data_IF_867900745801
#
_entry.id   IF_867900745801
#
_cell.length_a   1.000
_cell.length_b   1.000
_cell.length_c   1.000
_cell.angle_alpha   90.00
_cell.angle_beta   90.00
_cell.angle_gamma   90.00
#
_symmetry.space_group_name_H-M   'P 1'
#
loop_
_entity.id
_entity.type
_entity.pdbx_description
1 polymer ?
#
# COMPACT_ATOMS: atom_id res chain seq x y z
N UNK A 1 -10.70 -31.77 19.19
CA UNK A 1 -10.93 -30.78 17.91
C UNK A 1 -12.23 -29.85 19.07
N UNK A 2 -13.39 -30.98 19.71
CA UNK A 2 -14.55 -30.48 20.63
C UNK A 2 -14.34 -28.97 21.38
N UNK A 3 -13.18 -29.44 22.41
CA UNK A 3 -12.92 -28.19 23.15
C UNK A 3 -11.93 -27.37 23.24
N UNK A 4 -11.22 -27.32 21.50
CA UNK A 4 -10.60 -25.93 21.10
C UNK A 4 -10.97 -24.76 21.24
N UNK A 5 -12.64 -24.51 21.08
CA UNK A 5 -13.26 -23.31 20.94
C UNK A 5 -13.43 -22.66 21.95
N UNK A 6 -13.55 -23.59 23.24
CA UNK A 6 -13.88 -23.23 24.62
C UNK A 6 -12.42 -22.97 25.05
N UNK A 7 -11.51 -23.41 24.48
CA UNK A 7 -9.41 -22.91 25.01
C UNK A 7 -9.83 -21.61 24.64
N UNK A 8 -10.15 -21.39 23.37
CA UNK A 8 -9.75 -19.87 23.16
C UNK A 8 -10.62 -19.16 23.38
N UNK A 9 -11.81 -19.51 23.87
CA UNK A 9 -12.98 -18.57 24.52
C UNK A 9 -12.11 -17.89 25.51
N UNK A 10 -11.43 -19.27 26.23
CA UNK A 10 -11.00 -18.97 28.15
C UNK A 10 -9.97 -17.54 27.73
N UNK A 11 -8.96 -18.63 27.29
CA UNK A 11 -7.89 -17.51 26.87
C UNK A 11 -7.79 -15.81 26.66
N UNK A 12 -9.04 -15.94 25.56
CA UNK A 12 -9.14 -14.54 24.87
C UNK A 12 -9.91 -13.36 25.69
N UNK A 13 -11.06 -13.97 26.63
CA UNK A 13 -11.95 -13.54 27.48
C UNK A 13 -12.34 -13.71 28.68
N UNK A 14 -11.85 -14.56 29.42
CA UNK A 14 -11.64 -14.83 30.96
C UNK A 14 -11.10 -13.81 31.70
N UNK A 15 -11.81 -13.23 32.68
CA UNK A 15 -11.90 -12.11 33.82
C UNK A 15 -11.26 -12.47 35.06
N UNK A 16 -11.03 -13.75 35.17
CA UNK A 16 -10.49 -14.74 36.27
C UNK A 16 -8.73 -14.94 35.35
N UNK A 17 -7.29 -14.32 36.00
CA UNK A 17 -6.09 -14.44 35.37
C UNK A 17 -5.53 -15.68 35.49
N UNK A 18 -5.78 -16.67 36.39
CA UNK A 18 -5.37 -17.51 36.77
C UNK A 18 -5.83 -19.07 36.00
N UNK A 19 -7.42 -19.06 35.60
CA UNK A 19 -7.78 -19.58 34.52
C UNK A 19 -7.63 -18.66 33.05
N UNK A 20 -7.24 -17.23 33.14
CA UNK A 20 -6.79 -16.99 31.64
C UNK A 20 -4.97 -17.76 31.08
N UNK A 21 -4.73 -17.59 32.22
CA UNK A 21 -3.25 -18.20 32.04
C UNK A 21 -3.39 -19.65 31.83
N UNK A 22 -3.50 -20.14 32.36
CA UNK A 22 -3.85 -21.68 32.30
C UNK A 22 -4.44 -22.44 31.09
N UNK A 23 -5.61 -21.47 30.15
CA UNK A 23 -6.19 -21.44 29.57
C UNK A 23 -5.45 -21.24 28.03
N UNK A 24 -3.94 -20.29 28.28
CA UNK A 24 -3.43 -19.75 27.52
C UNK A 24 -2.21 -20.67 27.49
N UNK A 25 -1.84 -21.16 28.16
CA UNK A 25 -0.28 -22.14 28.10
C UNK A 25 -1.02 -23.45 28.12
N UNK A 26 -2.25 -24.43 27.91
CA UNK A 26 -2.98 -25.64 27.22
C UNK A 26 -3.01 -24.79 25.68
N UNK A 27 -3.49 -23.81 25.44
CA UNK A 27 -3.92 -23.17 23.66
C UNK A 27 -2.66 -23.25 23.18
N UNK A 28 -1.16 -22.98 24.54
CA UNK A 28 -0.04 -22.95 22.83
C UNK A 28 0.41 -23.89 23.15
N UNK A 29 0.51 -25.18 23.88
CA UNK A 29 0.23 -26.75 23.98
C UNK A 29 -0.23 -27.01 23.32
N UNK A 30 -1.75 -26.84 23.00
CA UNK A 30 -2.49 -27.70 21.72
C UNK A 30 -1.44 -26.72 20.26
N UNK A 31 -1.21 -26.02 20.10
CA UNK A 31 -0.98 -25.41 18.53
C UNK A 31 0.13 -26.18 18.48
N UNK A 32 1.21 -26.11 19.12
CA UNK A 32 2.39 -27.15 19.23
C UNK A 32 2.32 -28.01 18.82
N UNK A 33 1.28 -29.35 19.28
CA UNK A 33 0.98 -30.48 18.99
C UNK A 33 0.14 -30.51 17.50
N UNK A 34 -0.56 -29.14 17.31
CA UNK A 34 -1.25 -29.25 15.97
C UNK A 34 0.21 -29.74 14.71
N UNK A 35 0.78 -27.85 14.73
CA UNK A 35 1.95 -27.64 13.75
C UNK A 35 2.62 -29.15 13.44
N UNK A 36 3.26 -29.72 14.87
CA UNK A 36 3.75 -30.96 14.80
C UNK A 36 2.75 -32.03 14.06
N UNK A 37 1.75 -32.21 14.26
CA UNK A 37 0.73 -33.45 13.91
C UNK A 37 1.18 -33.02 12.32
N UNK A 38 0.79 -31.50 11.61
CA UNK A 38 0.61 -31.36 10.63
C UNK A 38 1.93 -31.66 9.95
N UNK A 39 2.78 -31.19 10.56
CA UNK A 39 4.56 -31.44 10.04
C UNK A 39 4.45 -33.54 9.44
N UNK A 40 3.70 -34.13 10.17
CA UNK A 40 4.08 -35.44 10.15
C UNK A 40 3.14 -36.13 9.32
N UNK A 41 2.22 -35.83 8.75
CA UNK A 41 1.07 -36.27 8.07
C UNK A 41 1.61 -36.92 6.79
N UNK A 42 1.01 -37.88 6.19
CA UNK A 42 1.09 -37.57 4.73
C UNK A 42 -0.19 -36.85 3.80
N UNK A 43 0.45 -36.85 2.57
CA UNK A 43 -0.38 -36.03 2.05
C UNK A 43 -1.97 -36.34 1.49
N UNK A 44 -1.81 -38.08 1.61
CA UNK A 44 -3.62 -39.02 1.54
C UNK A 44 -4.04 -37.97 2.84
N UNK A 45 -3.70 -37.84 3.78
CA UNK A 45 -4.55 -37.72 5.31
C UNK A 45 -4.79 -36.09 5.18
N UNK A 46 -3.68 -35.45 4.63
CA UNK A 46 -4.02 -34.09 4.71
C UNK A 46 -5.45 -33.44 3.78
N UNK A 47 -5.03 -34.20 2.23
CA UNK A 47 -6.29 -34.31 2.17
C UNK A 47 -7.71 -34.78 2.23
N UNK A 48 -7.71 -35.96 3.29
CA UNK A 48 -8.95 -36.46 4.18
C UNK A 48 -9.11 -35.34 5.03
N UNK A 49 -8.12 -34.70 5.69
CA UNK A 49 -8.27 -34.09 6.89
C UNK A 49 -7.83 -33.04 7.01
N UNK A 50 -8.33 -31.87 6.38
CA UNK A 50 -6.99 -30.31 6.37
C UNK A 50 -7.36 -29.50 7.81
N UNK A 51 -6.29 -29.62 7.96
CA UNK A 51 -5.69 -28.68 9.23
C UNK A 51 -6.33 -27.08 8.96
N UNK A 52 -5.92 -26.58 7.80
CA UNK A 52 -6.10 -25.34 7.07
C UNK A 52 -7.21 -24.76 8.20
N UNK A 53 -8.55 -25.16 8.32
CA UNK A 53 -9.84 -24.35 8.67
C UNK A 53 -9.66 -24.31 10.38
N UNK A 54 -8.53 -25.32 11.18
CA UNK A 54 -8.60 -25.30 12.31
C UNK A 54 -7.15 -24.15 12.65
N UNK A 55 -6.58 -24.13 11.98
CA UNK A 55 -5.66 -22.91 11.55
C UNK A 55 -6.19 -21.63 11.75
N UNK A 56 -7.30 -21.81 10.90
CA UNK A 56 -7.48 -20.50 10.42
C UNK A 56 -8.38 -19.50 11.79
N UNK A 57 -8.63 -20.26 12.57
CA UNK A 57 -9.00 -19.42 14.34
C UNK A 57 -8.44 -19.37 14.95
N UNK A 58 -7.09 -20.61 15.17
CA UNK A 58 -5.97 -20.67 16.31
C UNK A 58 -5.00 -19.70 15.55
N UNK A 59 -4.59 -19.23 14.20
CA UNK A 59 -3.74 -18.31 14.09
C UNK A 59 -4.55 -16.38 14.77
N UNK A 60 -5.76 -16.56 14.27
CA UNK A 60 -6.25 -15.34 14.62
C UNK A 60 -6.53 -15.25 16.43
N UNK A 61 -6.69 -16.18 16.82
CA UNK A 61 -6.40 -16.69 18.79
C UNK A 61 -5.29 -15.69 18.74
N UNK A 62 -3.83 -16.81 18.17
CA UNK A 62 -2.41 -16.55 18.55
C UNK A 62 -2.03 -15.00 18.73
N UNK A 63 -2.38 -14.52 17.23
CA UNK A 63 -2.27 -13.17 17.16
C UNK A 63 -3.17 -12.08 18.00
N UNK A 64 -4.49 -12.16 18.54
CA UNK A 64 -4.39 -11.52 19.37
C UNK A 64 -4.26 -11.35 20.92
N UNK A 65 -3.81 -13.02 21.11
CA UNK A 65 -3.09 -13.28 22.30
C UNK A 65 -1.93 -12.53 22.62
N UNK A 66 -1.04 -12.07 21.48
CA UNK A 66 0.00 -11.78 21.26
C UNK A 66 0.17 -10.29 20.99
N UNK A 67 -0.88 -9.83 21.34
CA UNK A 67 -0.93 -8.17 21.95
C UNK A 67 -1.68 -8.19 22.98
N UNK A 68 -2.03 -9.28 24.05
CA UNK A 68 -2.49 -9.42 24.76
C UNK A 68 -2.46 -8.29 26.19
N UNK A 69 -3.02 -7.54 27.07
CA UNK A 69 -2.94 -6.42 28.51
C UNK A 69 -2.03 -7.21 29.62
N UNK A 70 -2.32 -8.99 29.97
CA UNK A 70 -1.33 -10.03 30.18
C UNK A 70 -0.43 -9.39 30.00
N UNK A 71 1.13 -9.78 30.60
CA UNK A 71 2.07 -9.71 30.00
C UNK A 71 2.63 -11.18 30.26
N UNK A 72 1.96 -12.53 30.67
CA UNK A 72 2.82 -14.03 30.94
C UNK A 72 2.24 -13.85 28.90
N UNK A 73 0.82 -14.11 28.89
CA UNK A 73 0.10 -14.12 27.76
C UNK A 73 0.61 -13.85 27.00
N UNK A 74 0.91 -12.05 26.90
CA UNK A 74 1.82 -11.66 25.97
C UNK A 74 3.19 -11.95 25.50
N UNK A 75 3.72 -12.77 26.23
CA UNK A 75 5.15 -13.23 26.01
C UNK A 75 5.23 -14.57 25.52
N UNK A 76 3.92 -15.41 26.32
CA UNK A 76 4.16 -16.35 25.16
C UNK A 76 3.51 -16.83 23.84
N UNK A 77 2.97 -15.89 23.37
CA UNK A 77 1.91 -15.55 21.99
C UNK A 77 3.04 -15.37 21.27
N UNK A 78 3.79 -13.93 21.58
CA UNK A 78 4.58 -13.35 21.03
C UNK A 78 5.84 -14.27 20.41
N UNK A 79 6.26 -14.87 21.24
CA UNK A 79 7.13 -15.73 20.66
C UNK A 79 6.90 -16.70 19.45
N UNK A 80 5.88 -17.56 20.22
CA UNK A 80 5.36 -18.48 19.57
C UNK A 80 4.95 -18.38 18.18
N UNK A 81 4.07 -16.83 17.91
CA UNK A 81 4.15 -16.03 17.02
C UNK A 81 5.18 -16.45 15.79
N UNK A 82 6.10 -15.88 15.93
CA UNK A 82 7.00 -15.36 15.48
C UNK A 82 7.82 -16.87 15.15
N UNK A 83 7.87 -18.23 15.96
CA UNK A 83 8.33 -18.76 15.41
C UNK A 83 7.64 -19.89 14.68
N UNK A 84 6.08 -19.45 14.59
CA UNK A 84 5.06 -20.14 13.81
C UNK A 84 5.37 -19.44 12.53
N UNK A 85 5.51 -18.28 12.24
CA UNK A 85 6.12 -17.78 10.81
C UNK A 85 7.31 -18.24 10.52
N UNK A 86 8.43 -18.16 11.43
CA UNK A 86 9.89 -18.76 10.89
C UNK A 86 9.26 -20.52 10.35
N UNK A 87 8.25 -21.43 10.88
CA UNK A 87 8.21 -22.80 10.34
C UNK A 87 7.50 -22.79 9.50
N UNK A 88 6.28 -22.42 9.34
CA UNK A 88 5.82 -22.30 7.99
C UNK A 88 6.14 -21.59 6.63
N UNK A 89 7.14 -20.70 6.73
CA UNK A 89 8.03 -19.77 5.91
C UNK A 89 9.02 -20.88 4.99
N UNK A 90 9.50 -21.90 5.96
CA UNK A 90 10.11 -22.97 5.60
C UNK A 90 9.66 -24.09 4.69
N UNK A 91 8.83 -24.45 4.64
CA UNK A 91 8.04 -25.05 4.06
C UNK A 91 8.68 -25.51 2.33
N UNK A 92 8.75 -26.58 1.95
CA UNK A 92 9.30 -27.13 1.00
C UNK A 92 7.89 -26.96 -0.37
N UNK A 93 6.52 -26.94 0.56
CA UNK A 93 5.55 -27.14 -0.48
C UNK A 93 4.87 -25.68 -0.58
N UNK A 94 5.64 -24.62 -2.10
CA UNK A 94 5.17 -23.57 -1.85
C UNK A 94 3.63 -23.07 -1.89
N UNK A 95 2.40 -23.73 -2.44
CA UNK A 95 1.36 -23.67 -2.29
C UNK A 95 0.37 -24.81 -1.05
N UNK A 96 1.86 -24.38 -0.29
CA UNK A 96 1.07 -25.14 1.60
C UNK A 96 -0.30 -24.33 1.89
N UNK A 97 -1.81 -24.56 2.09
CA UNK A 97 -2.84 -24.19 2.56
C UNK A 97 -2.60 -23.38 3.63
N UNK A 98 -1.94 -24.81 4.59
CA UNK A 98 -1.61 -23.37 6.05
C UNK A 98 -0.78 -22.37 6.22
N UNK A 99 -0.05 -22.44 5.14
CA UNK A 99 0.90 -21.01 4.97
C UNK A 99 -0.11 -19.75 4.39
N UNK A 100 -0.89 -20.03 3.74
CA UNK A 100 -1.37 -19.39 2.54
C UNK A 100 -2.75 -18.42 4.11
N UNK A 101 -3.34 -19.65 4.84
CA UNK A 101 -4.37 -19.39 6.08
C UNK A 101 -3.34 -18.47 7.02
N UNK A 102 -2.01 -18.99 7.92
CA UNK A 102 -1.09 -18.14 8.21
C UNK A 102 -1.17 -16.16 8.22
N UNK A 103 -0.70 -16.36 6.53
CA UNK A 103 -0.64 -15.14 5.92
C UNK A 103 -2.47 -14.17 5.76
N UNK A 104 -3.11 -14.82 5.73
CA UNK A 104 -4.48 -14.61 5.68
C UNK A 104 -4.86 -13.82 7.10
N UNK A 105 -4.62 -14.53 8.19
CA UNK A 105 -4.61 -14.15 9.54
C UNK A 105 -3.90 -12.75 9.94
N UNK A 106 -2.93 -12.88 9.16
CA UNK A 106 -1.77 -11.98 9.62
C UNK A 106 -2.40 -10.76 8.88
N UNK A 107 -3.10 -10.76 7.51
CA UNK A 107 -3.35 -9.72 7.16
C UNK A 107 -4.60 -9.48 7.18
N UNK A 108 -5.44 -10.05 7.90
CA UNK A 108 -6.87 -9.55 8.61
C UNK A 108 -6.31 -8.88 10.17
N UNK A 109 -5.53 -9.16 10.64
CA UNK A 109 -4.84 -8.29 11.77
C UNK A 109 -4.52 -7.46 11.73
N UNK A 110 -3.75 -6.79 10.27
CA UNK A 110 -3.43 -5.82 10.06
C UNK A 110 -4.21 -4.63 9.83
N UNK A 111 -5.69 -5.11 9.26
CA UNK A 111 -6.77 -4.55 8.50
C UNK A 111 -7.93 -3.97 10.23
N UNK A 112 -7.65 -4.62 11.59
CA UNK A 112 -8.64 -4.29 12.54
C UNK A 112 -8.86 -2.87 12.48
N UNK A 113 -9.96 -2.99 12.78
CA UNK A 113 -10.42 -1.48 13.31
C UNK A 113 -10.59 -1.08 14.48
N UNK A 114 -10.67 -2.05 15.82
CA UNK A 114 -10.88 -1.76 17.09
C UNK A 114 -9.29 -1.56 17.88
N UNK A 115 -8.19 -2.60 17.19
CA UNK A 115 -7.25 -3.01 17.90
C UNK A 115 -5.92 -2.45 17.38
N UNK A 116 -5.30 -1.24 17.95
CA UNK A 116 -3.82 -0.96 17.20
C UNK A 116 -3.15 -1.77 17.21
N UNK A 117 -2.66 -2.43 18.85
CA UNK A 117 -1.68 -3.27 19.35
C UNK A 117 -2.07 -4.42 18.27
N UNK A 118 -2.77 -5.02 17.89
CA UNK A 118 -2.96 -6.19 16.76
C UNK A 118 -2.49 -5.58 15.81
N UNK A 119 -2.56 -4.66 15.00
CA UNK A 119 -2.34 -4.00 13.89
C UNK A 119 -0.68 -3.98 13.80
N UNK A 120 -0.18 -3.50 14.70
CA UNK A 120 0.96 -3.17 14.86
C UNK A 120 1.59 -5.11 14.97
N UNK A 121 1.54 -5.39 15.99
CA UNK A 121 1.93 -6.90 15.65
C UNK A 121 1.80 -7.28 14.66
N UNK A 122 0.56 -7.66 14.20
CA UNK A 122 0.06 -8.15 13.17
C UNK A 122 1.85 -7.61 11.65
N UNK A 123 1.58 -6.28 11.80
CA UNK A 123 2.54 -5.48 10.88
C UNK A 123 3.91 -6.36 10.60
N UNK A 124 4.29 -6.41 12.36
CA UNK A 124 6.10 -6.66 12.25
C UNK A 124 5.57 -8.01 11.86
N UNK A 125 4.63 -8.80 12.36
CA UNK A 125 4.76 -10.74 11.87
C UNK A 125 4.75 -10.80 10.10
N UNK A 126 3.72 -9.65 9.34
CA UNK A 126 4.16 -9.64 8.25
C UNK A 126 5.60 -9.02 7.60
N UNK A 127 6.52 -8.46 8.23
CA UNK A 127 7.86 -8.38 8.05
C UNK A 127 8.80 -9.15 8.66
N UNK A 128 8.24 -10.20 9.08
CA UNK A 128 9.01 -10.92 9.84
C UNK A 128 9.16 -12.22 8.60
N UNK A 129 7.62 -12.18 8.55
CA UNK A 129 7.37 -13.01 7.48
C UNK A 129 7.97 -13.37 6.00
N UNK A 130 8.21 -11.99 5.28
CA UNK A 130 9.34 -11.43 3.92
C UNK A 130 9.86 -11.92 4.48
N UNK A 131 11.08 -11.62 5.60
CA UNK A 131 12.02 -11.44 5.84
C UNK A 131 12.42 -12.81 5.68
N UNK A 132 12.23 -13.59 6.37
CA UNK A 132 12.62 -15.14 6.36
C UNK A 132 11.48 -16.41 5.53
N UNK A 133 10.79 -15.15 4.70
CA UNK A 133 10.49 -16.35 3.52
C UNK A 133 11.79 -16.11 2.07
N UNK A 134 12.12 -14.93 2.69
CA UNK A 134 13.09 -14.81 1.60
C UNK A 134 14.76 -15.31 1.62
N UNK A 135 15.08 -15.63 3.46
CA UNK A 135 16.22 -16.20 4.28
C UNK A 135 16.04 -17.67 3.89
N UNK A 136 14.91 -18.49 3.62
CA UNK A 136 15.22 -20.21 3.61
C UNK A 136 14.26 -20.46 2.54
N UNK A 137 13.93 -19.47 1.34
CA UNK A 137 13.69 -20.05 -0.10
C UNK A 137 15.22 -20.52 -0.64
N UNK A 138 15.75 -21.18 -0.88
CA UNK A 138 17.01 -21.15 -2.06
C UNK A 138 16.54 -21.05 -3.26
N UNK A 139 15.27 -20.86 -4.02
CA UNK A 139 15.03 -21.03 -5.43
C UNK A 139 14.08 -19.34 -5.44
N UNK A 140 14.46 -18.48 -6.47
CA UNK A 140 14.34 -17.10 -6.37
C UNK A 140 12.73 -16.86 -6.83
N UNK A 141 12.35 -18.26 -7.13
CA UNK A 141 10.57 -18.31 -8.08
C UNK A 141 9.78 -18.30 -6.75
N UNK A 142 10.01 -19.41 -6.00
CA UNK A 142 9.40 -19.32 -4.75
C UNK A 142 8.55 -18.03 -4.00
N UNK A 143 9.92 -17.61 -3.36
CA UNK A 143 9.90 -16.36 -2.78
C UNK A 143 9.18 -14.87 -3.81
N UNK A 144 9.32 -14.87 -4.87
CA UNK A 144 8.81 -14.16 -6.05
C UNK A 144 7.01 -14.36 -5.84
N UNK A 145 6.31 -15.46 -5.75
CA UNK A 145 5.11 -15.64 -5.63
C UNK A 145 4.68 -15.59 -4.32
N UNK A 146 5.20 -15.92 -2.58
CA UNK A 146 4.42 -15.21 -1.80
C UNK A 146 4.61 -13.58 -1.44
N UNK A 147 5.58 -12.88 -2.39
CA UNK A 147 5.79 -11.77 -2.14
C UNK A 147 4.34 -11.03 -3.56
N UNK A 148 4.32 -11.67 -4.39
CA UNK A 148 3.15 -11.48 -5.56
C UNK A 148 1.60 -11.54 -4.47
N UNK A 149 1.29 -12.16 -4.26
CA UNK A 149 0.16 -12.38 -3.12
C UNK A 149 0.52 -11.62 -2.34
N UNK A 150 1.21 -11.01 -1.50
CA UNK A 150 1.08 -10.23 -0.54
C UNK A 150 1.08 -8.62 -1.08
N UNK A 151 1.67 -8.50 -2.36
CA UNK A 151 1.32 -7.05 -2.86
C UNK A 151 -0.01 -7.12 -3.68
N UNK A 152 -0.73 -8.35 -4.61
CA UNK A 152 -1.89 -8.07 -4.69
C UNK A 152 -2.76 -8.03 -3.21
N UNK A 153 -2.74 -8.65 -1.95
CA UNK A 153 -3.64 -8.26 -0.94
C UNK A 153 -3.30 -6.82 -0.73
N UNK A 154 -2.15 -6.19 -0.50
CA UNK A 154 -2.03 -4.66 -0.34
C UNK A 154 -2.56 -3.82 -1.00
N UNK A 155 -2.86 -4.18 -2.69
CA UNK A 155 -3.17 -2.88 -3.57
C UNK A 155 -4.90 -3.53 -3.37
N UNK A 156 -5.63 -4.82 -2.90
CA UNK A 156 -6.74 -4.59 -2.80
C UNK A 156 -7.52 -3.55 -1.58
N UNK A 157 -6.16 -3.87 -0.29
CA UNK A 157 -6.77 -3.19 0.73
C UNK A 157 -6.80 -1.90 0.39
N UNK A 158 -5.59 -0.87 -0.44
CA UNK A 158 -5.17 0.14 -0.77
C UNK A 158 -6.10 0.72 -1.52
N UNK A 159 -7.05 0.49 -2.46
CA UNK A 159 -8.42 1.02 -2.78
C UNK A 159 -9.81 0.39 -2.12
N UNK A 160 -9.73 -0.07 -0.95
CA UNK A 160 -10.71 -0.18 -0.27
C UNK A 160 -11.80 1.02 0.10
N UNK A 161 -13.21 0.79 -0.08
CA UNK A 161 -13.81 2.11 0.82
C UNK A 161 -13.61 2.18 2.15
N UNK A 162 -13.29 0.88 2.98
CA UNK A 162 -13.23 0.93 4.13
C UNK A 162 -11.49 1.31 4.72
N UNK A 163 -11.77 3.00 5.53
CA UNK A 163 -10.51 3.67 5.71
C UNK A 163 -9.55 2.87 6.31
N UNK A 164 -9.69 1.68 7.49
CA UNK A 164 -8.66 0.97 8.46
C UNK A 164 -8.44 -0.44 7.39
N UNK A 165 -9.28 -0.50 6.17
CA UNK A 165 -8.54 -1.42 5.00
C UNK A 165 -7.65 -0.42 4.72
N UNK A 166 -7.48 0.91 4.08
CA UNK A 166 -6.31 1.54 3.53
C UNK A 166 -5.40 1.69 4.53
N UNK A 167 -5.95 1.73 5.80
CA UNK A 167 -4.65 2.15 6.85
C UNK A 167 -3.66 0.66 6.98
N UNK A 168 -4.35 -0.40 6.76
CA UNK A 168 -3.69 -1.52 6.95
C UNK A 168 -3.04 -2.17 5.65
N UNK A 169 -3.21 -1.53 4.16
CA UNK A 169 -2.68 -1.32 3.44
C UNK A 169 -1.37 -0.61 3.46
N UNK A 170 -1.57 0.39 3.99
CA UNK A 170 -0.07 1.20 3.73
C UNK A 170 0.73 0.67 5.14
N UNK A 171 0.21 0.56 6.11
CA UNK A 171 1.21 -0.32 7.33
C UNK A 171 1.31 -1.70 6.92
N UNK A 172 1.00 -2.51 6.04
CA UNK A 172 1.72 -3.71 5.54
C UNK A 172 3.20 -3.28 4.22
N UNK A 173 2.65 -2.16 3.50
CA UNK A 173 3.55 -1.90 2.92
C UNK A 173 4.66 -1.06 3.67
N UNK A 174 4.43 -0.13 4.84
CA UNK A 174 5.40 0.45 6.02
C UNK A 174 6.40 -0.46 6.45
N UNK A 175 5.62 -1.97 6.83
CA UNK A 175 6.51 -2.75 7.38
C UNK A 175 7.53 -3.39 6.74
N UNK A 176 6.95 -3.72 5.11
CA UNK A 176 8.21 -4.76 4.47
C UNK A 176 8.88 -3.76 3.70
N UNK A 177 8.69 -2.88 3.48
CA UNK A 177 9.48 -2.21 2.71
C UNK A 177 11.13 -2.53 2.10
N UNK A 178 11.55 -2.29 4.00
CA UNK A 178 13.33 -2.72 3.91
C UNK A 178 13.39 -3.99 3.28
N UNK A 179 12.84 -5.09 3.52
CA UNK A 179 12.80 -6.27 2.66
C UNK A 179 12.78 -6.25 1.78
N UNK A 180 11.59 -5.61 0.60
CA UNK A 180 11.06 -5.58 -0.35
C UNK A 180 12.26 -4.95 -1.72
N UNK A 181 12.49 -4.12 -1.05
CA UNK A 181 13.74 -2.82 -1.91
C UNK A 181 15.42 -3.74 -1.88
N UNK A 182 15.44 -4.66 -1.08
CA UNK A 182 16.57 -5.68 -1.38
C UNK A 182 16.55 -6.54 -2.69
N UNK A 183 15.38 -7.22 -3.54
CA UNK A 183 14.99 -7.61 -4.35
C UNK A 183 14.65 -6.75 -5.31
N UNK A 184 15.99 -6.66 -6.60
CA UNK A 184 15.31 -5.74 -7.56
C UNK A 184 14.88 -6.56 -9.04
N UNK A 185 14.30 -7.76 -9.00
CA UNK A 185 13.11 -7.98 -9.50
C UNK A 185 11.83 -7.68 -9.16
N UNK A 186 11.61 -7.74 -8.21
CA UNK A 186 10.25 -7.32 -6.92
C UNK A 186 10.15 -6.13 -7.20
N UNK A 187 11.33 -5.22 -7.05
CA UNK A 187 11.26 -3.57 -7.26
C UNK A 187 10.65 -3.57 -8.86
N UNK A 188 11.13 -4.14 -9.64
CA UNK A 188 11.17 -3.58 -11.16
C UNK A 188 9.68 -3.89 -11.59
N UNK A 189 9.24 -5.09 -11.13
CA UNK A 189 7.49 -5.43 -11.18
C UNK A 189 6.45 -4.60 -10.66
N UNK A 190 6.87 -4.39 -9.42
CA UNK A 190 5.63 -3.96 -8.51
C UNK A 190 6.02 -1.96 -8.32
N UNK A 191 6.61 -1.81 -8.12
CA UNK A 191 6.71 -0.53 -7.44
C UNK A 191 6.29 0.68 -7.98
N UNK A 192 5.74 0.99 -9.13
CA UNK A 192 5.34 2.13 -9.98
C UNK A 192 3.90 1.40 -10.47
N UNK A 193 3.47 0.89 -10.07
CA UNK A 193 2.19 0.14 -9.81
C UNK A 193 1.89 0.50 -8.70
N UNK A 194 3.02 0.49 -7.36
CA UNK A 194 2.27 0.41 -6.39
C UNK A 194 2.20 2.30 -5.25
N UNK A 195 3.17 2.91 -6.29
CA UNK A 195 3.07 4.32 -6.38
C UNK A 195 1.90 4.86 -6.69
N UNK A 196 0.89 4.26 -7.95
CA UNK A 196 -0.48 4.52 -8.31
C UNK A 196 -1.78 4.70 -7.67
N UNK A 197 -1.41 3.09 -6.41
CA UNK A 197 -2.15 2.95 -5.59
C UNK A 197 -2.27 3.26 -4.35
N UNK A 198 -0.71 3.61 -4.23
CA UNK A 198 -1.07 4.66 -2.65
C UNK A 198 -0.82 6.47 -3.27
N UNK A 199 -1.05 6.82 -4.27
CA UNK A 199 -1.76 8.16 -4.09
C UNK A 199 -2.98 7.45 -4.42
N UNK A 200 -4.07 6.82 -5.41
CA UNK A 200 -5.38 6.68 -5.21
C UNK A 200 -5.92 6.27 -3.86
N UNK A 201 -5.17 5.87 -2.98
CA UNK A 201 -4.98 6.22 -1.40
C UNK A 201 -4.64 6.92 -1.08
N UNK A 202 -4.30 7.74 -1.21
CA UNK A 202 -4.23 9.24 -0.38
C UNK A 202 -5.20 9.60 -0.86
N UNK A 203 -5.45 9.66 -2.23
CA UNK A 203 -7.11 10.63 -2.84
C UNK A 203 -8.36 10.29 -2.18
N UNK A 204 -8.46 9.06 -1.77
CA UNK A 204 -9.59 8.20 -0.94
C UNK A 204 -9.71 8.42 0.75
N UNK A 205 -8.31 8.68 1.19
CA UNK A 205 -8.25 9.09 2.29
C UNK A 205 -8.30 9.96 2.52
N UNK A 206 -8.08 10.97 1.62
CA UNK A 206 -8.90 12.81 2.21
C UNK A 206 -10.26 12.74 3.03
N UNK A 207 -11.31 12.00 2.82
CA UNK A 207 -12.28 12.07 3.68
C UNK A 207 -12.52 10.90 4.95
N UNK A 208 -11.67 10.92 5.38
CA UNK A 208 -11.06 9.65 6.66
C UNK A 208 -11.20 10.93 7.66
N UNK A 209 -11.45 10.55 8.90
CA UNK A 209 -10.92 11.04 10.38
C UNK A 209 -9.72 11.16 9.87
N UNK A 210 -8.92 12.22 10.50
CA UNK A 210 -7.50 12.70 10.60
C UNK A 210 -7.41 11.83 11.81
N UNK A 211 -8.04 11.84 12.64
CA UNK A 211 -7.50 10.67 13.98
C UNK A 211 -7.27 9.47 14.12
N UNK A 212 -7.57 9.18 12.71
CA UNK A 212 -6.99 7.74 12.04
C UNK A 212 -5.73 7.18 11.70
N UNK A 213 -5.03 8.24 11.32
CA UNK A 213 -3.67 8.23 10.82
C UNK A 213 -3.46 7.71 9.26
N UNK A 214 -4.79 7.65 8.76
CA UNK A 214 -4.63 6.97 6.75
C UNK A 214 -3.76 8.00 6.47
N UNK A 215 -3.72 8.82 6.61
CA UNK A 215 -3.09 10.31 6.10
C UNK A 215 -1.66 10.33 6.35
N UNK A 216 -1.41 10.06 7.24
CA UNK A 216 0.45 9.89 7.91
C UNK A 216 0.47 8.65 7.32
N UNK A 217 -0.03 7.91 7.39
CA UNK A 217 0.63 6.42 7.20
C UNK A 217 0.91 6.07 5.39
N UNK A 218 -0.16 6.34 4.69
CA UNK A 218 -0.44 6.65 3.48
C UNK A 218 1.10 7.75 2.79
N UNK A 219 0.99 8.53 3.25
CA UNK A 219 2.40 10.06 2.73
C UNK A 219 3.42 9.40 3.34
N UNK A 220 3.47 8.30 4.24
CA UNK A 220 5.16 7.91 5.08
C UNK A 220 5.07 6.56 3.80
N UNK A 221 4.15 5.62 3.55
CA UNK A 221 4.27 4.64 2.60
C UNK A 221 4.89 5.63 1.04
N UNK A 222 3.99 6.25 0.43
CA UNK A 222 4.72 7.37 -1.18
C UNK A 222 5.84 7.27 -0.65
N UNK A 223 6.58 8.43 0.30
CA UNK A 223 8.14 8.52 0.73
C UNK A 223 8.99 7.38 0.99
N UNK A 224 8.45 6.45 0.85
CA UNK A 224 9.61 4.89 0.62
C UNK A 224 9.63 4.25 -0.41
N UNK A 225 8.73 4.57 -1.34
CA UNK A 225 8.83 4.27 -2.71
C UNK A 225 9.64 5.26 -3.34
N UNK A 226 9.15 6.53 -2.98
CA UNK A 226 9.66 7.53 -3.98
C UNK A 226 11.37 7.28 -3.21
N UNK A 227 12.04 6.63 -2.20
CA UNK A 227 12.85 6.88 -1.83
C UNK A 227 14.08 5.13 -2.85
N UNK A 228 12.91 4.25 -3.06
CA UNK A 228 12.96 3.23 -3.60
C UNK A 228 13.86 3.53 -5.17
N UNK A 229 12.64 4.29 -6.00
CA UNK A 229 12.82 5.13 -6.66
C UNK A 229 14.01 5.90 -7.11
N UNK A 230 14.38 6.96 -6.45
CA UNK A 230 15.84 7.79 -6.77
C UNK A 230 16.75 6.75 -6.45
N UNK A 231 16.91 6.42 -5.74
CA UNK A 231 18.04 4.95 -5.34
C UNK A 231 18.25 4.34 -6.33
N UNK A 232 17.17 3.91 -7.18
CA UNK A 232 16.74 2.45 -8.06
C UNK A 232 16.90 3.12 -9.72
N UNK A 233 16.92 4.39 -9.82
CA UNK A 233 16.41 5.25 -10.61
C UNK A 233 16.54 4.74 -12.18
N UNK A 234 18.02 3.93 -12.58
CA UNK A 234 18.44 2.95 -13.57
C UNK A 234 17.81 2.09 -14.42
N UNK A 235 17.04 1.54 -13.12
CA UNK A 235 16.09 0.15 -13.41
C UNK A 235 14.97 0.70 -14.13
N UNK A 236 14.46 2.08 -13.47
CA UNK A 236 13.00 2.19 -14.12
C UNK A 236 13.17 3.37 -15.45
N UNK A 237 14.64 3.90 -15.16
CA UNK A 237 14.91 4.36 -16.86
C UNK A 237 14.91 3.59 -18.07
N UNK A 238 14.99 2.35 -17.85
CA UNK A 238 14.95 0.88 -19.04
C UNK A 238 13.19 0.68 -19.03
N UNK A 239 13.16 0.55 -20.08
CA UNK A 239 11.70 -0.61 -20.25
C UNK A 239 11.58 -1.91 -20.23
N UNK A 240 10.58 -2.02 -19.79
CA UNK A 240 10.85 -4.04 -19.10
C UNK A 240 9.76 -4.18 -18.80
N UNK A 241 9.66 -5.62 -20.29
CA UNK A 241 8.74 -6.21 -20.24
C UNK A 241 8.17 -7.09 -18.98
N UNK A 242 8.90 -6.85 -17.88
CA UNK A 242 8.26 -7.36 -16.75
C UNK A 242 7.38 -6.72 -15.44
N UNK A 243 7.53 -5.57 -16.45
CA UNK A 243 7.29 -4.46 -15.51
C UNK A 243 6.05 -4.40 -15.10
N UNK A 244 4.84 -4.52 -14.08
CA UNK A 244 3.39 -3.97 -14.91
C UNK A 244 3.38 -2.55 -14.65
N UNK A 245 2.77 -2.34 -15.91
CA UNK A 245 2.30 -1.12 -16.61
C UNK A 245 1.26 -0.40 -15.45
N UNK A 246 1.83 1.01 -14.86
CA UNK A 246 1.17 1.35 -13.45
C UNK A 246 -0.18 1.82 -14.44
N UNK A 247 -1.69 1.65 -14.06
CA UNK A 247 -2.80 2.07 -14.46
C UNK A 247 -2.76 3.88 -14.67
N UNK A 248 -3.21 3.82 -15.64
CA UNK A 248 -3.67 5.56 -16.54
C UNK A 248 -2.29 5.88 -16.98
N UNK A 249 -0.77 5.12 -16.64
CA UNK A 249 0.41 5.39 -17.25
C UNK A 249 0.36 4.83 -19.10
N UNK A 250 0.91 5.62 -19.41
CA UNK A 250 1.05 5.11 -21.03
C UNK A 250 2.25 3.82 -21.18
N UNK A 251 2.66 4.48 -20.32
CA UNK A 251 4.27 3.45 -20.67
C UNK A 251 4.58 2.79 -18.93
N UNK A 252 5.65 2.03 -19.06
CA UNK A 252 6.41 1.56 -17.88
C UNK A 252 7.59 1.87 -17.25
N UNK A 253 7.75 3.25 -17.85
CA UNK A 253 9.26 3.97 -17.52
C UNK A 253 8.95 4.81 -16.36
N UNK A 254 10.04 5.78 -15.66
CA UNK A 254 9.89 6.73 -14.34
C UNK A 254 9.37 7.96 -15.40
N UNK A 255 10.01 7.95 -17.09
CA UNK A 255 9.20 9.37 -17.77
C UNK A 255 7.73 9.26 -18.05
N UNK A 256 7.33 8.06 -17.95
CA UNK A 256 6.14 7.51 -18.10
C UNK A 256 4.63 7.96 -16.98
N UNK A 257 5.70 7.61 -15.52
CA UNK A 257 4.89 7.74 -14.31
C UNK A 257 5.22 9.17 -14.11
N UNK A 258 6.00 10.04 -14.56
CA UNK A 258 6.52 11.36 -14.29
C UNK A 258 5.23 12.20 -14.98
N UNK A 259 4.38 11.81 -16.50
CA UNK A 259 3.92 12.19 -17.16
C UNK A 259 2.46 12.01 -16.83
N UNK A 260 2.51 11.02 -16.18
CA UNK A 260 0.76 10.34 -15.49
C UNK A 260 0.62 11.43 -14.53
N UNK A 261 1.86 11.94 -13.48
CA UNK A 261 1.59 12.86 -11.84
C UNK A 261 1.60 13.83 -12.67
N UNK A 262 2.46 14.44 -13.21
CA UNK A 262 1.92 15.64 -13.74
C UNK A 262 0.22 15.95 -13.85
N UNK A 263 -0.56 14.98 -14.82
CA UNK A 263 -1.84 14.84 -14.60
C UNK A 263 -2.90 14.90 -13.33
N UNK A 264 -2.00 14.39 -12.99
CA UNK A 264 -2.28 14.44 -10.97
C UNK A 264 -2.73 15.57 -10.28
N UNK A 265 -1.73 16.95 -10.78
CA UNK A 265 -1.28 17.82 -10.01
C UNK A 265 -2.83 18.74 -10.27
N UNK A 266 -3.41 19.06 -10.90
CA UNK A 266 -4.97 19.57 -11.06
C UNK A 266 -6.23 18.87 -9.97
N UNK A 267 -5.44 17.95 -9.18
CA UNK A 267 -6.93 17.46 -8.75
C UNK A 267 -7.35 18.34 -7.39
N UNK A 268 -8.65 18.44 -7.36
CA UNK A 268 -9.25 18.80 -6.31
C UNK A 268 -8.82 18.79 -4.81
N UNK A 269 -8.28 17.58 -4.27
CA UNK A 269 -7.71 16.50 -3.06
C UNK A 269 -6.45 17.05 -2.82
N UNK A 270 -6.60 18.41 -1.66
CA UNK A 270 -5.31 18.89 -1.63
C UNK A 270 -4.24 17.73 -0.61
N UNK A 271 -4.37 16.80 -0.49
CA UNK A 271 -3.26 15.48 0.23
C UNK A 271 -2.60 15.44 -1.11
N UNK A 272 -3.31 14.67 -2.29
CA UNK A 272 -3.09 13.76 -3.05
C UNK A 272 -1.94 15.32 -3.83
N UNK A 273 -2.40 16.12 -3.77
CA UNK A 273 -1.76 16.97 -4.93
C UNK A 273 -0.16 17.74 -4.58
N UNK A 274 -0.67 17.92 -2.94
CA UNK A 274 0.90 18.29 -2.21
C UNK A 274 1.90 17.11 -2.61
N UNK A 275 1.49 15.58 -2.17
CA UNK A 275 1.99 14.45 -2.47
C UNK A 275 2.44 14.34 -3.75
N UNK A 276 2.08 14.76 -4.83
CA UNK A 276 2.72 14.78 -6.25
C UNK A 276 3.39 15.74 -6.60
N UNK A 277 2.86 16.84 -6.02
CA UNK A 277 4.39 17.76 -6.27
C UNK A 277 5.13 17.86 -5.80
N UNK A 278 5.20 17.02 -4.26
CA UNK A 278 6.61 16.25 -3.76
C UNK A 278 7.50 15.45 -4.59
N UNK A 279 6.62 14.11 -4.80
CA UNK A 279 7.18 13.43 -5.89
C UNK A 279 7.71 13.80 -7.19
N UNK A 280 7.02 14.71 -8.22
CA UNK A 280 7.42 14.99 -9.22
C UNK A 280 9.11 16.04 -9.10
N UNK A 281 9.03 16.66 -8.29
CA UNK A 281 10.08 17.80 -7.43
C UNK A 281 11.20 16.26 -7.04
N UNK A 282 10.98 15.47 -6.69
CA UNK A 282 11.98 14.39 -6.22
C UNK A 282 12.78 13.68 -7.12
N UNK A 283 11.88 13.19 -8.24
CA UNK A 283 11.86 11.76 -9.05
C UNK A 283 12.38 12.55 -10.24
N UNK A 284 12.38 14.22 -10.67
CA UNK A 284 12.57 14.24 -12.35
C UNK A 284 14.00 14.52 -12.40
N UNK A 285 14.57 15.08 -11.62
CA UNK A 285 16.36 15.13 -11.76
C UNK A 285 16.76 13.94 -11.92
N UNK A 286 16.14 12.47 -11.91
CA UNK A 286 16.77 11.14 -11.53
C UNK A 286 16.38 10.43 -13.34
N UNK A 287 15.53 10.96 -14.19
CA UNK A 287 15.14 10.46 -15.21
C UNK A 287 16.37 10.90 -16.50
N UNK A 288 16.51 9.78 -17.48
CA UNK A 288 17.61 9.80 -18.45
C UNK A 288 17.15 11.32 -19.38
N UNK A 289 18.96 12.03 -18.97
CA UNK A 289 18.34 12.81 -19.96
C UNK A 289 18.77 12.78 -21.41
N UNK A 290 17.67 12.40 -21.89
CA UNK A 290 17.70 12.90 -23.91
C UNK A 290 18.35 13.95 -24.10
N UNK A 291 19.28 13.74 -24.18
CA UNK A 291 20.38 15.36 -24.51
C UNK A 291 20.98 16.27 -23.79
N UNK A 292 20.97 16.06 -22.03
CA UNK A 292 21.74 16.43 -21.54
C UNK A 292 20.95 16.97 -20.52
N UNK A 293 19.38 17.33 -20.28
CA UNK A 293 18.39 17.88 -19.83
C UNK A 293 17.37 17.41 -19.13
N UNK A 294 17.43 17.29 -17.99
CA UNK A 294 16.29 16.78 -16.99
C UNK A 294 14.92 16.95 -17.05
N UNK A 295 14.28 16.07 -16.67
CA UNK A 295 12.73 16.57 -17.24
C UNK A 295 11.94 17.80 -16.95
N UNK A 296 12.32 18.66 -16.18
CA UNK A 296 11.92 19.93 -15.78
C UNK A 296 11.93 20.69 -16.89
N UNK A 297 13.59 20.33 -17.41
CA UNK A 297 14.55 21.15 -18.72
C UNK A 297 13.67 20.63 -20.14
N UNK A 298 13.00 19.55 -19.90
CA UNK A 298 12.58 19.22 -21.50
C UNK A 298 11.03 19.25 -21.20
N UNK A 299 10.18 19.76 -19.62
CA UNK A 299 8.91 20.35 -19.91
C UNK A 299 9.20 21.88 -20.38
N UNK A 300 10.37 22.87 -19.48
CA UNK A 300 10.73 24.27 -19.81
C UNK A 300 11.24 24.38 -21.72
N UNK A 301 11.70 23.25 -22.54
CA UNK A 301 12.04 23.25 -23.79
C UNK A 301 10.72 22.62 -24.50
N UNK A 302 10.01 21.68 -23.83
CA UNK A 302 8.65 21.25 -24.89
C UNK A 302 7.73 22.31 -24.89
N UNK A 303 7.72 23.14 -23.67
CA UNK A 303 6.86 24.51 -23.60
C UNK A 303 8.12 25.49 -24.46
N UNK A 304 8.80 25.80 -25.12
CA UNK A 304 9.97 26.61 -25.36
C UNK A 304 9.41 26.18 -27.02
N UNK A 305 9.67 24.76 -27.77
CA UNK A 305 9.29 24.55 -28.89
C UNK A 305 7.79 24.38 -29.50
N UNK A 306 6.65 24.32 -28.32
CA UNK A 306 5.81 24.66 -28.49
C UNK A 306 4.66 25.41 -28.03
N UNK A 307 5.53 26.75 -28.23
CA UNK A 307 4.55 28.13 -27.30
C UNK A 307 3.09 28.12 -26.94
N UNK A 308 2.45 27.61 -27.54
CA UNK A 308 1.11 28.22 -27.47
C UNK A 308 0.36 26.15 -27.16
N UNK A 309 0.40 25.63 -27.87
CA UNK A 309 -0.48 23.96 -27.50
C UNK A 309 0.87 23.55 -26.17
N UNK A 310 1.84 23.83 -25.77
CA UNK A 310 2.75 23.75 -24.43
C UNK A 310 1.67 24.20 -23.41
N UNK A 311 1.56 25.27 -23.37
CA UNK A 311 0.65 26.57 -22.73
C UNK A 311 -0.29 25.81 -22.38
N UNK A 312 -0.97 25.35 -23.10
CA UNK A 312 -2.53 24.85 -23.11
C UNK A 312 -2.87 23.48 -22.77
N UNK A 313 -1.53 22.68 -22.53
CA UNK A 313 -1.93 21.66 -21.74
C UNK A 313 -1.43 21.99 -20.58
N UNK A 314 -0.29 22.92 -20.16
CA UNK A 314 -0.20 23.15 -18.58
C UNK A 314 -1.51 23.74 -17.93
N UNK A 315 -2.18 24.61 -18.89
CA UNK A 315 -3.50 24.86 -18.41
C UNK A 315 -4.22 23.72 -18.30
N UNK A 316 -4.68 23.20 -18.99
CA UNK A 316 -5.16 21.75 -19.08
C UNK A 316 -4.80 21.04 -18.12
N UNK A 317 -3.48 20.88 -17.18
CA UNK A 317 -2.89 20.12 -16.00
C UNK A 317 -3.64 20.79 -15.45
N UNK A 318 -3.40 21.70 -14.89
CA UNK A 318 -3.16 22.81 -13.71
C UNK A 318 -5.35 22.84 -13.27
N UNK A 319 -5.93 23.81 -14.28
CA UNK A 319 -7.25 23.97 -14.29
C UNK A 319 -8.10 22.37 -14.94
N UNK A 320 -7.52 21.47 -15.30
CA UNK A 320 -8.90 20.47 -15.84
C UNK A 320 -9.34 19.59 -15.22
N UNK A 321 -8.63 19.48 -13.64
CA UNK A 321 -9.05 18.62 -12.66
C UNK A 321 -9.03 16.94 -13.56
N UNK A 322 -9.96 16.23 -12.67
CA UNK A 322 -9.97 14.91 -12.89
C UNK A 322 -10.99 14.73 -14.51
N UNK A 323 -11.17 15.97 -15.30
CA UNK A 323 -12.07 16.31 -16.42
C UNK A 323 -11.47 15.64 -17.60
N UNK A 324 -10.37 15.58 -17.30
CA UNK A 324 -9.05 15.55 -18.69
C UNK A 324 -9.50 14.58 -19.77
N UNK A 325 -10.53 13.38 -20.13
CA UNK A 325 -10.41 12.47 -20.60
C UNK A 325 -12.18 12.49 -20.57
N UNK A 326 -13.11 12.95 -19.87
CA UNK A 326 -14.35 12.63 -20.39
C UNK A 326 -15.13 13.75 -21.09
N UNK A 327 -15.24 15.01 -20.69
CA UNK A 327 -15.83 15.89 -21.61
C UNK A 327 -15.09 17.07 -22.48
N UNK A 328 -14.11 16.72 -23.40
CA UNK A 328 -13.97 17.76 -24.51
C UNK A 328 -13.58 18.84 -24.02
N UNK A 329 -12.31 18.36 -23.36
CA UNK A 329 -10.77 19.89 -22.90
C UNK A 329 -11.38 20.87 -21.91
N UNK A 330 -12.46 20.40 -21.60
CA UNK A 330 -12.96 22.15 -20.58
C UNK A 330 -12.03 22.03 -19.37
N UNK A 331 -11.85 23.24 -19.11
CA UNK A 331 -11.48 23.77 -17.51
C UNK A 331 -12.66 23.30 -16.49
N UNK A 332 -12.38 23.20 -15.16
CA UNK A 332 -13.24 23.41 -14.78
C UNK A 332 -13.43 24.19 -13.57
N UNK A 333 -12.71 25.57 -14.32
CA UNK A 333 -12.98 27.04 -13.99
C UNK A 333 -14.03 27.35 -15.10
N UNK A 334 -14.25 27.29 -15.87
CA UNK A 334 -14.76 28.10 -17.16
C UNK A 334 -16.06 28.10 -16.56
N UNK A 335 -16.52 29.69 -17.32
CA UNK A 335 -17.46 30.44 -16.99
C UNK A 335 -19.17 29.67 -17.09
N UNK A 336 -18.91 28.36 -17.85
CA UNK A 336 -20.32 27.13 -18.17
C UNK A 336 -20.16 26.58 -16.68
N UNK A 337 -19.37 25.98 -15.79
CA UNK A 337 -19.08 25.03 -14.73
C UNK A 337 -20.38 26.04 -13.74
N UNK A 338 -20.43 27.44 -13.72
CA UNK A 338 -21.43 28.01 -13.09
C UNK A 338 -22.40 28.56 -13.23
N UNK A 339 -22.98 28.22 -14.89
CA UNK A 339 -23.89 28.40 -15.15
C UNK A 339 -25.03 27.06 -15.37
N UNK A 340 -24.95 26.44 -14.97
CA UNK A 340 -25.91 24.90 -15.01
C UNK A 340 -26.83 25.41 -14.20
N UNK A 341 -28.29 25.96 -14.48
CA UNK A 341 -29.93 26.81 -13.03
C UNK A 341 -29.73 25.06 -12.92
N UNK A 342 -29.45 24.24 -12.47
CA UNK A 342 -29.81 23.37 -11.56
C UNK A 342 -29.43 22.44 -10.44
N UNK A 343 -30.08 23.98 -9.50
CA UNK A 343 -29.97 23.72 -7.93
C UNK A 343 -28.66 24.49 -7.51
N UNK A 344 -28.60 25.26 -6.77
CA UNK A 344 -27.36 25.87 -5.67
C UNK A 344 -27.65 25.35 -4.47
N UNK A 345 -26.91 23.88 -4.71
CA UNK A 345 -26.24 22.57 -3.50
C UNK A 345 -24.97 22.98 -3.31
N UNK A 346 -24.62 23.60 -1.62
CA UNK A 346 -23.43 23.44 -1.53
C UNK A 346 -22.79 22.85 -1.71
N UNK A 347 -22.90 21.45 -2.52
CA UNK A 347 -22.03 20.65 -3.01
C UNK A 347 -20.92 21.07 -4.39
N UNK A 348 -21.95 21.69 -4.95
CA UNK A 348 -21.59 22.02 -6.05
C UNK A 348 -20.56 23.69 -6.08
N UNK A 349 -20.87 24.76 -4.54
CA UNK A 349 -19.67 25.09 -4.45
C UNK A 349 -18.15 24.94 -3.96
N UNK A 350 -18.62 23.97 -3.16
CA UNK A 350 -17.55 23.04 -2.61
C UNK A 350 -16.69 22.88 -3.61
N UNK A 351 -17.25 22.02 -4.21
CA UNK A 351 -16.68 21.37 -5.93
C UNK A 351 -15.44 22.32 -6.85
N UNK A 352 -16.13 23.43 -7.10
CA UNK A 352 -15.84 24.81 -7.52
C UNK A 352 -14.48 25.37 -6.40
N UNK A 353 -15.05 25.79 -5.28
CA UNK A 353 -13.76 26.28 -4.37
C UNK A 353 -12.38 25.64 -4.41
N UNK A 354 -12.74 24.22 -4.56
CA UNK A 354 -11.40 23.03 -4.51
C UNK A 354 -10.89 23.19 -5.79
N UNK A 355 -11.54 23.15 -6.74
CA UNK A 355 -10.88 22.90 -7.72
C UNK A 355 -10.65 24.41 -8.03
N UNK A 356 -10.70 25.63 -7.59
CA UNK A 356 -10.07 26.99 -7.90
C UNK A 356 -8.70 27.14 -6.79
N UNK A 357 -9.00 26.15 -5.91
CA UNK A 357 -7.41 26.57 -4.76
C UNK A 357 -6.21 25.12 -5.16
N UNK A 358 -7.01 23.92 -6.46
CA UNK A 358 -6.02 23.65 -7.08
C UNK A 358 -5.60 23.69 -7.93
N UNK A 359 -5.95 25.36 -8.58
CA UNK A 359 -5.29 26.10 -9.64
C UNK A 359 -4.18 26.65 -9.38
N UNK A 360 -5.07 27.47 -8.44
CA UNK A 360 -4.17 28.08 -7.14
C UNK A 360 -2.43 27.33 -7.17
N UNK A 361 -2.69 26.68 -6.11
CA UNK A 361 -1.65 25.44 -5.74
C UNK A 361 -0.57 24.97 -7.18
N UNK A 362 -1.30 24.45 -8.08
CA UNK A 362 -0.73 24.30 -8.92
C UNK A 362 0.39 25.48 -9.81
N UNK A 363 -0.73 26.48 -9.79
CA UNK A 363 0.08 27.88 -10.78
C UNK A 363 1.44 28.03 -9.85
N UNK A 364 1.01 28.23 -8.29
CA UNK A 364 2.29 29.04 -7.28
C UNK A 364 3.27 28.10 -7.63
N UNK A 365 3.12 26.68 -7.48
CA UNK A 365 4.70 25.64 -7.56
C UNK A 365 4.46 25.32 -8.82
N UNK A 366 4.59 25.56 -10.10
CA UNK A 366 4.81 25.75 -11.53
C UNK A 366 5.87 27.43 -11.21
N UNK A 367 5.27 28.49 -10.58
CA UNK A 367 6.03 29.21 -10.22
C UNK A 367 7.14 29.18 -9.91
N UNK A 368 7.31 28.57 -8.72
CA UNK A 368 8.24 28.49 -7.28
C UNK A 368 9.22 27.36 -8.56
N UNK A 369 9.22 26.81 -9.10
CA UNK A 369 10.03 25.66 -9.50
C UNK A 369 10.39 25.96 -10.79
N UNK A 370 10.56 27.52 -11.30
CA UNK A 370 10.55 28.13 -12.55
C UNK A 370 10.32 28.21 -13.95
N UNK A 371 8.93 26.93 -13.95
CA UNK A 371 8.78 26.25 -14.81
C UNK A 371 8.48 27.18 -15.75
N UNK A 372 7.13 28.03 -15.79
CA UNK A 372 6.77 29.31 -16.10
C UNK A 372 7.12 30.91 -15.50
N UNK A 373 7.54 31.65 -16.02
CA UNK A 373 7.77 33.18 -15.67
C UNK A 373 7.09 33.77 -15.97
N UNK A 374 6.78 34.75 -15.02
CA UNK A 374 5.38 35.83 -14.80
C UNK A 374 5.89 36.93 -16.26
N UNK A 375 5.12 36.94 -17.32
CA UNK A 375 5.38 37.94 -18.34
C UNK A 375 5.22 39.46 -17.71
N UNK A 376 5.92 40.18 -18.10
CA UNK A 376 7.22 41.19 -17.47
C UNK A 376 5.93 42.62 -17.98
#
# INVERSE_FOLDING_TARGET
DDMLPEIINLALNSSDRQAKVAASELLHSCIIVMIGTGAQRSSETNERYPMAPLYRRVFAAMLQLSCDQDQVTRQLFLTLTFQTIHWFTNNRNFENPDTAVLLEAIMEGIVSANDPALRDISAQGLAEFVKWSRKQNRNKDSSSINIKSIFKRIFSNLKHPSSFKRLGGCLAWNSIYREVREDEAVVDTWMLQLLVHLLECLDLAEADDPALGTHTQAAQAVRHVQRILCVKKDLFNKSSNLRMAPIGAEGNTLNDVLLWLLNQCGKPKSLLRHSVMELISSLAPHTVKAGGKSLYRNSCEFLKDNSKDGLEILVMMVEGGDRSNADGGGTCLGVSSLREPAEHSIKHLTIFCEALLAALDGYTWLLAQGVASPTK
#
